data_IF_706973403129
#
_entry.id   IF_706973403129
#
_cell.length_a   1.000
_cell.length_b   1.000
_cell.length_c   1.000
_cell.angle_alpha   90.00
_cell.angle_beta   90.00
_cell.angle_gamma   90.00
#
_symmetry.space_group_name_H-M   'P 1'
#
loop_
_entity.id
_entity.type
_entity.pdbx_description
1 polymer ?
#
# COMPACT_ATOMS: atom_id res chain seq x y z
N UNK A 1 -47.80 26.77 -9.73
CA UNK A 1 -47.28 28.22 -9.92
C UNK A 1 -46.53 28.81 -9.16
N UNK A 2 -45.18 29.10 -9.48
CA UNK A 2 -44.29 29.93 -8.84
C UNK A 2 -42.71 29.34 -7.50
N UNK A 3 -41.85 29.44 -7.88
CA UNK A 3 -41.10 30.22 -9.10
C UNK A 3 -39.67 29.50 -7.83
N UNK A 4 -38.86 28.81 -8.79
CA UNK A 4 -37.33 28.69 -8.19
C UNK A 4 -36.69 29.94 -8.03
N UNK A 5 -35.72 30.11 -7.36
CA UNK A 5 -34.54 31.31 -7.11
C UNK A 5 -33.28 30.35 -7.81
N UNK A 6 -32.57 30.30 -8.72
CA UNK A 6 -31.18 30.35 -8.89
C UNK A 6 -30.61 31.00 -8.41
N UNK A 7 -29.42 31.04 -7.61
CA UNK A 7 -28.48 32.30 -7.88
C UNK A 7 -26.90 31.51 -7.99
N UNK A 8 -26.45 32.03 -9.59
CA UNK A 8 -24.97 31.94 -9.53
C UNK A 8 -23.88 32.98 -9.06
N UNK A 9 -22.83 32.59 -8.31
CA UNK A 9 -21.51 33.17 -8.05
C UNK A 9 -20.88 33.44 -9.21
N UNK A 10 -20.55 34.66 -10.22
CA UNK A 10 -19.56 34.96 -11.05
C UNK A 10 -18.26 34.31 -10.72
N UNK A 11 -17.02 34.87 -11.88
CA UNK A 11 -16.99 35.22 -12.90
C UNK A 11 -15.60 36.08 -13.05
N UNK A 12 -14.69 35.68 -14.45
CA UNK A 12 -13.16 36.39 -14.80
C UNK A 12 -12.37 35.88 -13.91
N UNK A 13 -11.01 35.87 -14.81
CA UNK A 13 -10.50 36.72 -15.51
C UNK A 13 -9.70 35.98 -16.70
N UNK A 14 -9.49 36.73 -17.46
CA UNK A 14 -9.06 36.31 -18.84
C UNK A 14 -7.03 36.42 -18.91
N UNK A 15 -7.26 35.52 -20.30
CA UNK A 15 -5.88 35.71 -20.76
C UNK A 15 -4.86 36.73 -21.09
N UNK A 16 -3.46 36.67 -21.46
CA UNK A 16 -2.58 37.54 -22.04
C UNK A 16 -2.05 36.90 -22.52
N UNK A 17 -1.36 37.06 -23.95
CA UNK A 17 0.00 36.52 -24.78
C UNK A 17 0.13 37.35 -25.79
N UNK A 18 1.36 37.24 -26.02
CA UNK A 18 2.34 38.27 -26.37
C UNK A 18 3.87 37.75 -26.52
N UNK A 19 4.54 37.88 -27.45
CA UNK A 19 4.96 38.30 -28.77
C UNK A 19 5.67 37.22 -29.40
N UNK A 20 5.56 37.56 -31.01
CA UNK A 20 6.79 36.70 -31.73
C UNK A 20 8.03 38.01 -31.79
N UNK A 21 8.91 36.88 -32.39
CA UNK A 21 10.34 37.61 -32.32
C UNK A 21 11.06 36.70 -33.04
N UNK A 22 10.91 36.63 -34.78
CA UNK A 22 11.71 35.95 -35.87
C UNK A 22 13.05 37.16 -35.93
N UNK A 23 14.28 36.85 -36.17
CA UNK A 23 14.98 37.04 -37.49
C UNK A 23 16.29 36.56 -37.93
N UNK A 24 16.35 36.65 -39.07
CA UNK A 24 16.49 35.87 -40.35
C UNK A 24 17.95 35.87 -40.30
N UNK A 25 19.06 35.03 -41.00
CA UNK A 25 19.69 34.73 -42.11
C UNK A 25 21.21 35.15 -42.29
N UNK A 26 21.99 34.22 -42.22
CA UNK A 26 23.10 33.86 -43.46
C UNK A 26 24.59 33.92 -43.57
N UNK A 27 25.42 33.18 -43.65
CA UNK A 27 26.33 33.07 -44.63
C UNK A 27 28.14 33.63 -44.30
N UNK A 28 29.32 32.25 -44.08
CA UNK A 28 30.32 33.11 -44.48
C UNK A 28 31.07 31.96 -44.39
N UNK A 29 31.95 31.49 -45.42
CA UNK A 29 32.77 30.68 -45.52
C UNK A 29 34.26 31.20 -45.78
N UNK A 30 35.57 30.95 -44.88
CA UNK A 30 36.79 30.99 -44.93
C UNK A 30 37.50 30.04 -44.54
N UNK A 31 38.58 29.92 -45.79
CA UNK A 31 39.30 28.09 -45.98
C UNK A 31 41.02 29.14 -45.42
N UNK A 32 41.43 28.19 -44.63
CA UNK A 32 43.20 27.84 -44.99
C UNK A 32 44.19 29.38 -44.60
N UNK A 33 44.91 28.74 -43.76
CA UNK A 33 46.17 29.11 -44.22
C UNK A 33 47.36 28.77 -42.85
N UNK A 34 48.19 27.77 -43.45
CA UNK A 34 49.25 27.02 -42.74
C UNK A 34 50.31 28.15 -42.34
N UNK A 35 50.89 28.25 -41.40
CA UNK A 35 52.62 28.42 -41.82
C UNK A 35 53.41 27.70 -40.49
N UNK A 36 54.07 27.44 -40.62
CA UNK A 36 55.24 26.24 -39.32
C UNK A 36 56.69 26.82 -39.45
N UNK A 37 57.14 26.40 -38.67
CA UNK A 37 58.65 26.39 -38.35
C UNK A 37 59.00 27.96 -37.67
N UNK A 38 60.20 28.28 -36.72
CA UNK A 38 61.42 27.23 -36.09
C UNK A 38 61.83 27.40 -34.45
N UNK A 39 62.38 26.14 -34.13
CA UNK A 39 63.47 26.24 -33.68
C UNK A 39 63.58 26.23 -32.04
N UNK A 40 63.48 25.86 -31.34
CA UNK A 40 64.70 24.76 -30.27
C UNK A 40 65.74 25.91 -29.64
N UNK A 41 66.41 25.53 -28.92
CA UNK A 41 66.44 23.83 -28.08
C UNK A 41 66.36 24.36 -26.41
N UNK A 42 65.54 23.08 -25.59
CA UNK A 42 66.06 22.21 -24.44
C UNK A 42 67.44 22.93 -23.94
N UNK A 43 67.05 23.07 -22.27
CA UNK A 43 68.16 22.99 -21.46
C UNK A 43 67.63 21.57 -20.16
N UNK A 44 67.34 20.71 -20.65
CA UNK A 44 68.35 19.43 -19.84
C UNK A 44 67.53 19.72 -18.24
N UNK A 45 67.50 18.56 -17.73
CA UNK A 45 67.89 16.82 -17.08
C UNK A 45 67.47 16.36 -16.10
N UNK A 46 67.13 15.26 -17.11
CA UNK A 46 67.04 13.46 -16.80
C UNK A 46 66.59 13.14 -15.36
N UNK A 47 65.51 13.16 -15.36
CA UNK A 47 65.55 11.10 -14.74
C UNK A 47 63.83 10.38 -14.88
N UNK A 48 63.28 9.43 -15.53
CA UNK A 48 64.26 8.08 -15.25
C UNK A 48 62.93 6.67 -15.74
N UNK A 49 63.25 6.00 -16.08
CA UNK A 49 62.74 5.36 -17.23
C UNK A 49 61.16 4.69 -17.13
N UNK A 50 60.83 4.28 -18.30
CA UNK A 50 59.08 3.82 -18.34
C UNK A 50 59.40 2.33 -17.75
N UNK A 51 58.16 1.76 -17.23
CA UNK A 51 57.93 0.38 -17.03
C UNK A 51 56.41 0.70 -16.93
N UNK A 52 56.02 -0.17 -17.98
CA UNK A 52 53.98 -0.08 -18.21
C UNK A 52 53.49 -0.96 -17.71
N UNK A 53 53.23 -1.08 -16.80
CA UNK A 53 52.16 -2.25 -16.34
C UNK A 53 50.63 -1.66 -16.39
N UNK A 54 49.96 -2.15 -17.26
CA UNK A 54 48.45 -2.01 -17.21
C UNK A 54 48.12 -2.60 -15.93
N UNK A 55 46.71 -1.98 -15.83
CA UNK A 55 45.31 -2.07 -15.06
C UNK A 55 45.75 -1.21 -13.91
N UNK A 56 44.55 -0.32 -13.31
CA UNK A 56 43.18 -0.53 -13.10
C UNK A 56 42.81 0.77 -12.90
N UNK A 57 41.50 0.81 -13.44
CA UNK A 57 40.62 1.87 -12.58
C UNK A 57 40.45 2.09 -11.17
N UNK A 58 40.73 3.15 -10.61
CA UNK A 58 40.56 3.41 -9.32
C UNK A 58 41.59 4.82 -8.54
N UNK A 59 41.32 5.90 -9.59
CA UNK A 59 41.21 6.94 -8.62
C UNK A 59 39.42 7.74 -8.92
N UNK A 60 38.50 6.92 -8.53
CA UNK A 60 36.92 7.53 -8.45
C UNK A 60 37.62 7.86 -6.49
N UNK A 61 37.90 8.73 -6.40
CA UNK A 61 36.91 9.24 -4.92
C UNK A 61 36.74 10.89 -4.93
N UNK A 62 35.85 11.64 -5.23
CA UNK A 62 35.17 12.61 -4.70
C UNK A 62 33.99 12.99 -5.03
N UNK A 63 32.96 11.70 -5.00
CA UNK A 63 31.35 12.20 -4.57
C UNK A 63 31.05 11.78 -3.47
N UNK A 64 31.34 12.26 -2.24
CA UNK A 64 30.51 12.13 -0.99
C UNK A 64 29.38 12.79 -1.31
N UNK A 65 28.24 12.44 -2.54
CA UNK A 65 26.92 13.17 -2.32
C UNK A 65 25.68 12.21 -1.92
N UNK A 66 25.57 12.10 -0.55
CA UNK A 66 24.50 11.42 -0.06
C UNK A 66 23.27 11.55 -0.90
N UNK A 67 23.44 10.61 -2.41
CA UNK A 67 22.28 10.39 -2.67
C UNK A 67 21.35 9.30 -1.85
N UNK A 68 20.78 9.82 -0.90
CA UNK A 68 19.67 8.90 -0.34
C UNK A 68 18.62 8.37 -1.58
N UNK A 69 19.09 6.58 -1.94
CA UNK A 69 17.99 6.79 -3.07
C UNK A 69 16.49 6.59 -2.96
N UNK A 70 15.79 7.13 -3.80
CA UNK A 70 14.82 6.84 -3.35
C UNK A 70 13.97 5.68 -2.88
N UNK A 71 13.67 5.32 -1.69
CA UNK A 71 13.11 3.96 -1.31
C UNK A 71 11.81 3.67 -2.19
N UNK A 72 12.23 3.05 -3.44
CA UNK A 72 11.17 1.90 -4.10
C UNK A 72 10.56 1.12 -2.74
N UNK A 73 9.14 1.83 -2.51
CA UNK A 73 8.27 0.78 -1.77
C UNK A 73 8.16 -0.43 -2.52
N UNK A 74 8.74 -2.05 -2.52
CA UNK A 74 8.27 -2.70 -3.37
C UNK A 74 7.16 -2.88 -3.29
N UNK A 75 6.44 -3.20 -4.36
CA UNK A 75 5.18 -3.74 -4.19
C UNK A 75 4.81 -4.64 -3.62
N UNK A 76 4.16 -4.60 -2.15
CA UNK A 76 3.87 -5.65 -1.33
C UNK A 76 2.66 -6.64 -2.32
N UNK A 77 3.46 -7.82 -2.91
CA UNK A 77 2.59 -8.74 -3.69
C UNK A 77 1.06 -9.34 -2.31
N UNK A 78 0.18 -9.10 -2.29
CA UNK A 78 -0.40 -9.98 -0.90
C UNK A 78 -0.33 -11.49 -1.27
N UNK A 79 0.65 -11.80 -0.19
CA UNK A 79 1.02 -12.90 0.05
C UNK A 79 0.07 -13.67 0.72
N UNK A 80 -0.82 -14.29 0.13
CA UNK A 80 -1.66 -15.78 0.34
C UNK A 80 -3.15 -15.45 -0.35
N UNK A 81 -3.60 -16.91 -0.80
CA UNK A 81 -4.95 -16.87 -1.43
C UNK A 81 -5.92 -16.10 -0.34
N UNK A 82 -6.53 -15.56 -0.34
CA UNK A 82 -7.98 -14.83 -0.08
C UNK A 82 -9.25 -15.13 -0.82
N UNK A 83 -9.45 -16.09 -0.33
CA UNK A 83 -11.27 -16.82 -1.13
C UNK A 83 -11.61 -15.43 -0.29
N UNK A 84 -12.42 -15.42 -1.47
CA UNK A 84 -14.23 -14.38 -1.36
C UNK A 84 -15.07 -14.50 -1.71
N UNK A 85 -15.90 -14.83 -1.15
CA UNK A 85 -17.88 -15.29 -1.37
C UNK A 85 -18.10 -13.61 -1.96
N UNK A 86 -18.57 -13.55 -3.19
CA UNK A 86 -18.86 -12.41 -3.82
C UNK A 86 -20.39 -12.45 -2.99
N UNK A 87 -20.89 -10.73 -3.42
CA UNK A 87 -22.53 -10.72 -3.10
C UNK A 87 -22.98 -11.50 -4.38
N UNK A 88 -24.19 -11.92 -3.99
CA UNK A 88 -25.67 -12.69 -4.69
C UNK A 88 -25.08 -13.86 -4.79
N UNK A 89 -23.39 -14.75 -3.87
CA UNK A 89 -23.42 -16.28 -3.45
C UNK A 89 -23.72 -16.39 -2.57
N UNK A 90 -24.82 -17.69 -2.69
CA UNK A 90 -25.28 -18.54 -1.34
C UNK A 90 -24.67 -19.53 -1.85
N UNK A 91 -23.91 -19.82 0.28
CA UNK A 91 -23.58 -21.45 -0.29
C UNK A 91 -24.11 -21.99 1.01
N UNK A 92 -24.52 -23.03 0.89
CA UNK A 92 -25.13 -24.29 1.86
C UNK A 92 -23.94 -25.22 2.38
N UNK A 93 -23.43 -25.32 3.43
CA UNK A 93 -22.92 -26.72 3.62
C UNK A 93 -22.09 -26.48 4.71
N UNK A 94 -20.91 -27.29 4.25
CA UNK A 94 -19.72 -27.18 5.57
C UNK A 94 -18.40 -26.33 4.22
N UNK A 95 -17.55 -25.75 5.14
CA UNK A 95 -16.60 -24.93 4.41
C UNK A 95 -15.07 -24.61 5.55
N UNK A 96 -14.58 -25.32 5.14
CA UNK A 96 -12.95 -24.85 6.02
C UNK A 96 -12.07 -24.48 4.46
N UNK A 97 -11.25 -23.76 5.13
CA UNK A 97 -10.00 -22.63 4.81
C UNK A 97 -8.97 -23.05 5.70
N UNK A 98 -8.01 -22.55 5.20
CA UNK A 98 -6.33 -22.57 5.83
C UNK A 98 -6.30 -21.07 6.13
N UNK A 99 -6.49 -20.30 5.96
CA UNK A 99 -6.28 -18.56 5.65
C UNK A 99 -6.79 -17.65 5.86
N UNK A 100 -7.31 -17.36 4.95
CA UNK A 100 -8.37 -15.88 5.42
C UNK A 100 -9.59 -16.52 4.32
N UNK A 101 -10.92 -15.48 4.76
CA UNK A 101 -11.79 -16.31 4.19
C UNK A 101 -12.74 -14.73 4.12
N UNK A 102 -13.07 -14.14 2.82
CA UNK A 102 -14.30 -13.51 3.02
C UNK A 102 -15.31 -13.44 2.63
N UNK A 103 -16.61 -12.80 3.06
CA UNK A 103 -17.75 -13.17 3.29
C UNK A 103 -18.69 -12.12 3.04
N UNK A 104 -19.05 -11.86 1.33
CA UNK A 104 -19.95 -10.67 1.45
C UNK A 104 -21.43 -10.98 0.85
N UNK A 105 -21.48 -12.20 0.71
CA UNK A 105 -23.13 -12.70 0.04
C UNK A 105 -23.60 -13.73 1.38
N UNK A 106 -24.41 -14.63 1.20
CA UNK A 106 -25.18 -15.20 1.61
C UNK A 106 -24.49 -16.76 2.30
N UNK A 107 -24.39 -16.98 4.03
CA UNK A 107 -23.70 -18.82 4.13
C UNK A 107 -24.37 -19.66 5.02
N UNK A 108 -24.80 -20.36 4.87
CA UNK A 108 -25.85 -21.27 5.89
C UNK A 108 -25.00 -22.42 5.94
N UNK A 109 -24.35 -22.73 7.27
CA UNK A 109 -24.06 -23.96 8.01
C UNK A 109 -22.87 -24.44 8.94
N UNK A 110 -22.01 -24.48 8.41
CA UNK A 110 -20.65 -24.54 9.41
C UNK A 110 -19.60 -24.64 9.15
N UNK A 111 -18.26 -23.61 9.74
CA UNK A 111 -17.63 -23.18 8.67
C UNK A 111 -16.17 -23.25 10.24
N UNK A 112 -15.40 -24.32 9.99
CA UNK A 112 -14.14 -25.13 10.94
C UNK A 112 -12.93 -24.69 10.28
N UNK A 113 -12.15 -23.76 10.79
CA UNK A 113 -10.57 -23.39 10.16
C UNK A 113 -10.15 -22.78 11.31
N UNK A 114 -8.57 -22.69 10.96
CA UNK A 114 -7.52 -22.12 11.93
C UNK A 114 -7.24 -20.97 11.11
N UNK A 115 -8.09 -20.74 10.44
CA UNK A 115 -7.68 -18.91 10.20
C UNK A 115 -8.47 -18.12 10.30
N UNK A 116 -8.65 -16.78 9.74
CA UNK A 116 -9.30 -15.55 9.84
C UNK A 116 -10.73 -15.94 8.88
N UNK A 117 -11.78 -15.19 9.62
CA UNK A 117 -12.85 -14.73 8.71
C UNK A 117 -12.80 -13.36 8.99
N UNK A 118 -13.59 -12.64 7.48
CA UNK A 118 -13.73 -11.28 7.38
C UNK A 118 -15.31 -11.07 6.84
N UNK A 119 -16.21 -11.06 7.60
CA UNK A 119 -17.59 -10.84 7.22
C UNK A 119 -17.77 -9.46 6.58
N UNK A 120 -18.27 -9.10 5.26
CA UNK A 120 -18.42 -7.64 4.77
C UNK A 120 -19.72 -7.39 5.24
N UNK A 121 -19.74 -6.00 5.06
CA UNK A 121 -21.23 -4.84 5.66
C UNK A 121 -22.22 -5.50 4.80
N UNK A 122 -22.20 -6.42 3.38
CA UNK A 122 -23.17 -6.98 2.97
C UNK A 122 -23.06 -8.79 3.08
N UNK A 123 -22.42 -8.91 4.13
CA UNK A 123 -22.48 -10.07 4.47
C UNK A 123 -23.65 -11.23 5.40
N UNK A 124 -24.25 -11.84 5.24
CA UNK A 124 -25.46 -12.60 6.14
C UNK A 124 -25.03 -14.26 6.19
N UNK A 125 -24.25 -14.25 7.18
CA UNK A 125 -23.99 -15.77 8.08
C UNK A 125 -24.68 -15.83 8.90
N UNK A 126 -25.20 -17.61 8.70
CA UNK A 126 -26.38 -18.02 9.80
C UNK A 126 -25.66 -19.74 10.01
N UNK A 127 -24.71 -19.66 10.56
CA UNK A 127 -23.59 -20.38 10.69
C UNK A 127 -23.22 -20.98 12.65
N UNK A 128 -22.64 -22.29 12.55
CA UNK A 128 -21.53 -22.69 13.43
C UNK A 128 -20.19 -21.75 13.20
N UNK A 129 -19.66 -21.39 13.82
CA UNK A 129 -18.54 -20.85 13.47
C UNK A 129 -17.42 -21.26 14.54
N UNK A 130 -15.91 -22.05 14.31
CA UNK A 130 -15.08 -22.20 14.81
C UNK A 130 -13.47 -21.79 14.03
N UNK A 131 -13.09 -20.87 14.40
CA UNK A 131 -11.70 -20.40 13.96
C UNK A 131 -11.04 -19.45 14.69
N UNK A 132 -10.24 -19.15 14.49
CA UNK A 132 -9.07 -18.54 15.42
C UNK A 132 -8.76 -16.76 15.62
N UNK A 133 -9.73 -16.45 14.84
CA UNK A 133 -9.96 -14.75 14.29
C UNK A 133 -10.98 -14.47 13.74
N UNK A 134 -11.70 -13.45 13.92
CA UNK A 134 -12.72 -13.51 13.70
C UNK A 134 -13.55 -11.40 12.84
N UNK A 135 -13.46 -11.14 11.81
CA UNK A 135 -13.73 -9.44 11.83
C UNK A 135 -15.62 -9.74 11.52
N UNK A 136 -16.12 -8.80 11.56
CA UNK A 136 -17.16 -8.80 11.45
C UNK A 136 -17.98 -7.25 11.06
N UNK A 137 -18.22 -7.22 9.93
CA UNK A 137 -18.86 -6.19 9.72
C UNK A 137 -20.79 -6.14 9.37
N UNK A 138 -20.99 -7.74 8.95
CA UNK A 138 -22.04 -7.84 8.04
C UNK A 138 -23.13 -7.75 9.49
N UNK A 139 -23.97 -9.29 8.79
CA UNK A 139 -25.23 -9.76 9.54
C UNK A 139 -24.32 -11.24 10.47
N UNK A 140 -24.66 -11.56 11.52
CA UNK A 140 -24.02 -13.18 11.82
C UNK A 140 -25.23 -13.81 12.90
N UNK A 141 -25.75 -15.00 12.49
CA UNK A 141 -26.60 -15.42 13.57
C UNK A 141 -25.96 -16.84 13.78
N UNK A 142 -25.94 -17.15 14.82
CA UNK A 142 -25.76 -18.16 15.06
C UNK A 142 -24.29 -18.29 15.99
N UNK A 143 -23.51 -19.23 16.62
CA UNK A 143 -23.00 -19.78 17.69
C UNK A 143 -21.67 -19.09 16.97
N UNK A 144 -20.46 -18.28 17.98
CA UNK A 144 -19.26 -17.97 17.20
C UNK A 144 -18.51 -18.42 18.74
N UNK A 145 -17.13 -19.60 18.27
CA UNK A 145 -16.31 -19.97 18.96
C UNK A 145 -14.70 -19.47 18.27
N UNK A 146 -14.28 -18.39 18.93
CA UNK A 146 -13.48 -18.20 18.44
C UNK A 146 -12.27 -17.92 19.51
N UNK A 147 -10.74 -18.89 19.52
CA UNK A 147 -9.82 -18.64 20.24
C UNK A 147 -9.07 -17.51 20.50
N UNK A 148 -8.53 -16.76 19.55
CA UNK A 148 -8.20 -15.41 19.74
C UNK A 148 -9.20 -14.49 19.44
N UNK A 149 -8.66 -13.31 18.47
CA UNK A 149 -9.52 -11.81 18.74
C UNK A 149 -11.04 -11.56 18.09
N UNK A 150 -12.04 -11.34 18.51
CA UNK A 150 -13.21 -11.04 17.31
C UNK A 150 -13.26 -9.94 17.50
N UNK A 151 -13.21 -9.08 16.31
CA UNK A 151 -13.32 -7.42 16.13
C UNK A 151 -14.92 -7.26 15.61
N UNK A 152 -15.82 -6.60 16.26
CA UNK A 152 -17.21 -6.36 15.94
C UNK A 152 -17.13 -4.81 15.05
N UNK A 153 -17.00 -4.82 13.66
CA UNK A 153 -16.96 -3.14 13.30
C UNK A 153 -18.12 -2.58 12.53
N UNK A 154 -17.97 -1.58 12.40
CA UNK A 154 -19.60 -0.56 11.52
C UNK A 154 -20.70 -0.61 11.99
N UNK A 155 -21.74 -1.71 11.26
CA UNK A 155 -23.03 -1.43 11.72
C UNK A 155 -23.23 -3.12 11.79
N UNK A 156 -22.15 -4.27 11.93
CA UNK A 156 -22.74 -5.85 12.69
C UNK A 156 -23.75 -5.46 13.38
N UNK A 157 -24.51 -6.88 13.21
CA UNK A 157 -25.57 -7.31 14.16
C UNK A 157 -25.07 -8.49 14.20
N UNK A 158 -25.44 -9.27 15.48
CA UNK A 158 -24.74 -10.74 15.89
C UNK A 158 -25.78 -11.28 17.18
N UNK A 159 -26.48 -12.22 16.54
CA UNK A 159 -27.69 -13.11 17.35
C UNK A 159 -26.64 -14.13 17.69
N UNK A 160 -26.68 -14.54 18.77
CA UNK A 160 -26.25 -15.84 19.14
C UNK A 160 -25.09 -15.80 20.06
N UNK A 161 -24.45 -16.89 20.60
CA UNK A 161 -23.51 -17.21 21.77
C UNK A 161 -22.14 -16.76 20.93
N UNK A 162 -20.94 -15.87 21.99
CA UNK A 162 -20.02 -15.53 21.34
C UNK A 162 -19.35 -16.14 22.34
N UNK A 163 -18.06 -17.30 21.93
CA UNK A 163 -17.35 -17.51 23.19
C UNK A 163 -15.59 -17.15 22.24
N UNK A 164 -14.92 -16.09 23.03
CA UNK A 164 -13.89 -15.35 22.10
C UNK A 164 -12.70 -15.24 23.17
N UNK A 165 -11.36 -15.33 22.99
CA UNK A 165 -10.10 -15.29 23.75
C UNK A 165 -9.62 -13.69 23.94
N UNK A 166 -10.69 -12.80 22.85
CA UNK A 166 -10.24 -10.96 22.82
C UNK A 166 -11.55 -10.40 22.29
N UNK A 167 -12.17 -9.45 22.83
CA UNK A 167 -13.30 -9.26 21.94
C UNK A 167 -13.19 -7.58 21.76
N UNK A 168 -13.35 -7.08 20.48
CA UNK A 168 -12.94 -5.43 20.20
C UNK A 168 -14.13 -5.53 19.74
N UNK A 169 -15.09 -4.28 19.91
CA UNK A 169 -16.39 -3.91 20.27
C UNK A 169 -16.51 -2.20 19.22
N UNK A 170 -16.62 -2.13 17.63
CA UNK A 170 -16.75 -1.26 17.47
C UNK A 170 -18.33 0.11 17.51
N UNK A 171 -18.35 1.14 17.39
CA UNK A 171 -19.82 2.04 17.52
C UNK A 171 -20.49 2.07 16.74
N UNK A 172 -21.65 1.64 17.75
CA UNK A 172 -22.90 1.32 16.31
C UNK A 172 -23.24 -0.07 15.93
N UNK A 173 -22.45 -1.46 16.55
CA UNK A 173 -22.72 -2.75 16.38
C UNK A 173 -23.97 -3.19 17.67
N UNK A 174 -24.86 -3.74 17.24
CA UNK A 174 -25.90 -4.31 17.77
C UNK A 174 -25.47 -6.07 18.11
N UNK A 175 -25.18 -6.61 19.62
CA UNK A 175 -25.17 -8.00 19.88
C UNK A 175 -26.16 -8.27 20.44
N UNK A 176 -26.77 -9.42 20.41
CA UNK A 176 -27.93 -10.24 21.03
C UNK A 176 -27.19 -11.43 21.20
N UNK A 177 -27.19 -11.97 22.56
CA UNK A 177 -26.68 -13.70 22.88
C UNK A 177 -25.82 -13.07 24.05
N UNK A 178 -25.42 -14.60 24.43
CA UNK A 178 -24.52 -14.61 25.68
C UNK A 178 -22.66 -14.54 25.14
N UNK A 179 -22.28 -13.83 25.78
CA UNK A 179 -20.95 -13.68 25.73
C UNK A 179 -19.70 -14.11 26.59
N UNK A 180 -18.79 -14.88 26.43
CA UNK A 180 -18.12 -15.84 27.41
C UNK A 180 -16.87 -15.46 26.56
N UNK A 181 -15.82 -14.18 27.52
CA UNK A 181 -14.43 -13.74 27.16
C UNK A 181 -13.49 -14.99 27.61
N UNK A 182 -12.68 -16.20 27.26
CA UNK A 182 -11.53 -16.73 27.89
C UNK A 182 -10.82 -15.95 27.49
N UNK A 183 -10.30 -14.72 28.22
CA UNK A 183 -9.09 -14.12 28.20
C UNK A 183 -7.52 -14.59 27.81
N UNK A 184 -6.89 -14.48 26.77
CA UNK A 184 -5.83 -14.05 26.61
C UNK A 184 -5.03 -12.91 27.41
N UNK A 185 -3.79 -13.11 28.30
CA UNK A 185 -3.46 -12.53 29.43
C UNK A 185 -3.07 -11.19 27.70
N UNK A 186 -2.86 -9.70 28.63
CA UNK A 186 -3.19 -9.06 27.91
C UNK A 186 -1.16 -8.22 28.18
N UNK A 187 -0.68 -8.62 26.38
CA UNK A 187 0.57 -9.00 25.45
C UNK A 187 0.82 -7.19 26.31
N UNK A 188 1.52 -7.20 27.00
CA UNK A 188 2.18 -5.03 28.01
C UNK A 188 2.65 -5.05 26.60
N UNK A 189 2.24 -3.65 25.91
CA UNK A 189 3.05 -2.71 25.51
C UNK A 189 4.28 -1.90 26.27
N UNK A 190 5.07 -2.09 25.80
CA UNK A 190 6.38 -1.90 26.51
C UNK A 190 6.34 -0.18 26.36
N UNK A 191 6.67 0.47 27.83
CA UNK A 191 6.86 2.02 28.37
C UNK A 191 7.87 2.04 27.37
N UNK A 192 8.09 3.01 26.01
CA UNK A 192 9.45 3.28 25.81
C UNK A 192 9.08 4.98 26.48
N UNK A 193 9.64 5.10 27.43
CA UNK A 193 10.04 6.67 27.81
C UNK A 193 10.86 7.09 29.64
N UNK A 194 12.03 7.57 29.56
CA UNK A 194 12.76 8.49 28.73
C UNK A 194 13.87 8.56 29.87
#
# INVERSE_FOLDING_TARGET
MFKRPTKNFFDGVQTLYEDSGANSVSYGAYSQRTERLENHPSIFEAAKPVETRLLSQEEHAQWEEQQEEPVIQEPTFPEKPETTLGEGVSFKGELTFERLLRIDGTFEGILVSKGKIIVGPRGYVKANIDLEEAEIAGVVEGNITVTGKVSLQGRAMVTGDIQAGSLCVDEGVRLCGYVSIQGAEPSQREKIDS
#
